data_IF_395725952186
#
_entry.id   IF_395725952186
#
_cell.length_a   1.000
_cell.length_b   1.000
_cell.length_c   1.000
_cell.angle_alpha   90.00
_cell.angle_beta   90.00
_cell.angle_gamma   90.00
#
_symmetry.space_group_name_H-M   'P 1'
#
loop_
_entity.id
_entity.type
_entity.pdbx_description
1 polymer ?
#
# COMPACT_ATOMS: atom_id res chain seq x y z
N UNK A 1 -0.96 -4.77 22.78
CA UNK A 1 -2.02 -4.20 21.08
C UNK A 1 -2.16 -5.16 20.60
N UNK A 2 -3.10 -4.58 19.00
CA UNK A 2 -3.69 -5.52 18.14
C UNK A 2 -2.12 -5.91 17.25
N UNK A 3 -1.31 -4.92 17.24
CA UNK A 3 -0.04 -4.97 16.50
C UNK A 3 0.78 -6.10 16.88
N UNK A 4 1.01 -6.00 18.28
CA UNK A 4 2.13 -7.10 18.81
C UNK A 4 1.29 -8.07 18.70
N UNK A 5 0.17 -8.36 18.32
CA UNK A 5 -0.66 -9.88 18.50
C UNK A 5 -0.46 -10.30 16.54
N UNK A 6 -0.53 -9.62 16.19
CA UNK A 6 -0.27 -9.92 14.65
C UNK A 6 1.07 -10.20 13.93
N UNK A 7 2.42 -9.92 15.34
CA UNK A 7 3.63 -10.09 15.15
C UNK A 7 4.32 -11.38 15.61
N UNK A 8 3.08 -11.58 16.75
CA UNK A 8 3.23 -13.32 17.47
C UNK A 8 2.10 -14.31 16.93
N UNK A 9 2.79 -15.62 17.16
CA UNK A 9 2.19 -16.30 16.59
C UNK A 9 0.84 -16.91 17.73
N UNK A 10 -0.28 -16.05 17.97
CA UNK A 10 -1.34 -16.19 18.85
C UNK A 10 -2.46 -16.95 17.72
N UNK A 11 -3.02 -17.53 17.61
CA UNK A 11 -4.43 -18.08 17.33
C UNK A 11 -5.44 -16.83 16.15
N UNK A 12 -5.50 -17.53 15.34
CA UNK A 12 -6.41 -16.81 14.61
C UNK A 12 -8.25 -16.12 15.16
N UNK A 13 -8.26 -17.21 16.35
CA UNK A 13 -9.28 -16.79 17.18
C UNK A 13 -9.32 -15.66 18.33
N UNK A 14 -8.02 -15.81 18.66
CA UNK A 14 -7.49 -14.63 19.63
C UNK A 14 -7.40 -13.51 19.17
N UNK A 15 -7.25 -13.15 17.67
CA UNK A 15 -6.48 -12.09 16.84
C UNK A 15 -8.15 -11.37 16.38
N UNK A 16 -9.15 -12.23 16.25
CA UNK A 16 -10.34 -11.84 16.07
C UNK A 16 -11.54 -11.18 17.30
N UNK A 17 -10.83 -11.91 17.90
CA UNK A 17 -11.52 -11.37 19.38
C UNK A 17 -11.05 -10.17 19.64
N UNK A 18 -9.40 -9.43 19.43
CA UNK A 18 -8.90 -9.05 20.08
C UNK A 18 -9.47 -7.17 19.01
N UNK A 19 -9.42 -7.39 17.85
CA UNK A 19 -10.05 -6.71 16.50
C UNK A 19 -11.54 -6.10 17.46
N UNK A 20 -12.65 -6.88 17.62
CA UNK A 20 -13.88 -7.13 18.07
C UNK A 20 -13.84 -6.09 19.41
N UNK A 21 -12.59 -6.13 20.20
CA UNK A 21 -12.65 -4.95 21.14
C UNK A 21 -12.27 -3.69 20.85
N UNK A 22 -11.88 -3.42 19.53
CA UNK A 22 -11.45 -2.57 19.32
C UNK A 22 -12.39 -2.36 17.82
N UNK A 23 -13.18 -1.67 18.04
CA UNK A 23 -14.57 -1.46 17.15
C UNK A 23 -13.87 -0.43 16.13
N UNK A 24 -13.21 0.87 16.61
CA UNK A 24 -13.23 1.69 15.21
C UNK A 24 -12.36 1.49 14.32
N UNK A 25 -10.88 0.34 14.80
CA UNK A 25 -9.93 -0.35 13.53
C UNK A 25 -10.67 -0.89 12.88
N UNK A 26 -11.62 -1.80 13.52
CA UNK A 26 -12.18 -3.07 12.74
C UNK A 26 -13.37 -2.38 11.54
N UNK A 27 -14.30 -1.34 11.77
CA UNK A 27 -14.66 -0.81 10.92
C UNK A 27 -14.09 -0.33 10.24
N UNK A 28 -12.76 0.55 10.73
CA UNK A 28 -11.64 1.22 9.52
C UNK A 28 -11.59 0.39 8.42
N UNK A 29 -10.78 -0.59 9.03
CA UNK A 29 -10.16 -1.70 8.24
C UNK A 29 -11.16 -2.51 7.40
N UNK A 30 -12.06 -2.58 7.95
CA UNK A 30 -13.51 -3.55 6.75
C UNK A 30 -13.63 -2.89 5.74
N UNK A 31 -13.94 -0.72 6.42
CA UNK A 31 -14.26 0.13 5.08
C UNK A 31 -13.14 -0.02 3.96
N UNK A 32 -12.12 -0.22 4.49
CA UNK A 32 -10.53 0.02 3.54
C UNK A 32 -10.97 -1.34 3.09
N UNK A 33 -10.76 -1.96 3.77
CA UNK A 33 -10.79 -3.30 2.79
C UNK A 33 -11.96 -3.54 1.70
N UNK A 34 -12.71 -3.33 2.16
CA UNK A 34 -14.29 -3.18 0.81
C UNK A 34 -14.18 -1.89 0.25
N UNK A 35 -13.07 -1.14 -0.13
CA UNK A 35 -12.86 -0.02 -0.92
C UNK A 35 -12.61 -0.33 -2.24
N UNK A 36 -12.90 0.68 -3.14
CA UNK A 36 -12.76 0.43 -4.40
C UNK A 36 -10.67 -0.23 -4.58
N UNK A 37 -9.95 0.15 -3.69
CA UNK A 37 -8.59 -0.01 -3.64
C UNK A 37 -8.24 -2.13 -3.94
N UNK A 38 -9.47 -2.42 -3.30
CA UNK A 38 -9.12 -4.13 -3.06
C UNK A 38 -9.81 -4.70 -4.32
N UNK A 39 -10.90 -3.96 -5.12
CA UNK A 39 -11.33 -4.93 -6.04
C UNK A 39 -11.93 -6.16 -5.86
N UNK A 40 -12.48 -5.89 -4.61
CA UNK A 40 -12.48 -7.33 -4.17
C UNK A 40 -14.62 -8.01 -5.34
N UNK A 41 -14.64 -8.70 -5.25
CA UNK A 41 -15.72 -9.54 -6.03
C UNK A 41 -16.45 -9.48 -4.96
N UNK A 42 -16.61 -10.15 -3.68
CA UNK A 42 -17.35 -9.78 -2.68
C UNK A 42 -16.97 -9.30 -1.48
N UNK A 43 -18.05 -8.01 -1.01
CA UNK A 43 -17.28 -7.43 0.10
C UNK A 43 -16.94 -8.23 1.26
N UNK A 44 -16.21 -8.40 2.44
CA UNK A 44 -15.63 -8.71 3.25
C UNK A 44 -16.43 -8.06 4.44
N UNK A 45 -16.94 -8.99 5.01
CA UNK A 45 -18.08 -8.67 6.21
C UNK A 45 -17.60 -9.22 8.05
N UNK A 46 -16.33 -9.59 7.81
CA UNK A 46 -15.30 -9.79 9.07
C UNK A 46 -13.80 -9.74 8.98
N UNK A 47 -13.37 -9.70 10.21
CA UNK A 47 -11.80 -9.61 10.44
C UNK A 47 -11.36 -11.02 10.24
N UNK A 48 -12.09 -12.15 10.34
CA UNK A 48 -11.42 -13.51 9.73
C UNK A 48 -11.52 -13.35 8.50
N UNK A 49 -12.22 -12.62 7.84
CA UNK A 49 -12.12 -13.37 6.22
C UNK A 49 -11.05 -11.89 6.39
N UNK A 50 -10.66 -11.24 6.48
CA UNK A 50 -9.90 -10.23 6.34
C UNK A 50 -8.29 -11.21 6.28
N UNK A 51 -8.39 -11.77 8.18
CA UNK A 51 -7.12 -12.30 7.96
C UNK A 51 -6.60 -13.73 6.80
N UNK A 52 -7.77 -13.73 6.54
CA UNK A 52 -7.58 -15.28 5.40
C UNK A 52 -7.35 -14.42 4.05
N UNK A 53 -7.75 -13.29 3.36
CA UNK A 53 -7.43 -12.55 2.35
C UNK A 53 -5.81 -12.01 2.07
N UNK A 54 -5.62 -11.51 3.43
CA UNK A 54 -4.24 -10.36 3.66
C UNK A 54 -3.27 -11.36 3.74
N UNK A 55 -3.59 -12.24 5.31
CA UNK A 55 -2.42 -12.74 5.82
C UNK A 55 -2.30 -12.00 7.57
N UNK A 56 -1.80 -12.35 7.88
CA UNK A 56 -1.17 -11.67 9.16
C UNK A 56 -0.22 -10.25 8.85
N UNK A 57 0.74 -10.60 8.05
CA UNK A 57 2.11 -9.51 8.18
C UNK A 57 1.07 -8.68 7.32
N UNK A 58 0.80 -8.15 6.22
CA UNK A 58 0.11 -7.16 5.63
C UNK A 58 -0.63 -6.67 6.75
N UNK A 59 -1.52 -7.74 7.36
CA UNK A 59 -2.47 -7.15 8.36
C UNK A 59 -1.90 -6.15 9.33
N UNK A 60 -1.08 -6.94 9.78
CA UNK A 60 -0.30 -5.68 10.81
C UNK A 60 0.19 -4.59 9.91
N UNK A 61 0.70 -4.53 9.38
CA UNK A 61 1.26 -3.44 8.54
C UNK A 61 0.09 -2.25 8.94
N UNK A 62 -1.25 -2.63 8.00
CA UNK A 62 -2.85 -1.87 8.01
C UNK A 62 -3.18 -1.61 9.54
N UNK A 63 -3.12 -2.23 10.35
CA UNK A 63 -3.50 -1.60 11.55
C UNK A 63 -2.58 -1.03 12.01
N UNK A 64 -1.29 -1.02 11.98
CA UNK A 64 -0.18 0.15 12.11
C UNK A 64 0.10 1.63 11.78
N UNK A 65 -0.80 1.23 10.31
CA UNK A 65 -1.32 2.53 9.92
C UNK A 65 -2.56 3.54 10.39
N UNK A 66 -3.60 2.52 10.52
CA UNK A 66 -4.72 2.87 11.15
C UNK A 66 -4.44 3.39 12.43
N UNK A 67 -4.00 2.72 13.73
CA UNK A 67 -3.71 3.15 14.83
C UNK A 67 -2.70 4.16 14.76
N UNK A 68 -1.73 4.65 13.74
CA UNK A 68 -1.10 5.87 13.60
C UNK A 68 -2.39 7.04 13.21
N UNK A 69 -2.55 6.70 12.48
CA UNK A 69 -3.91 7.33 11.79
C UNK A 69 -5.25 8.04 13.38
N UNK A 70 -5.69 7.37 13.86
CA UNK A 70 -5.97 7.50 15.17
C UNK A 70 -5.61 8.32 15.99
N UNK A 71 -3.91 8.22 16.22
CA UNK A 71 -2.84 8.89 17.30
C UNK A 71 -2.73 10.20 16.50
N UNK A 72 -3.40 10.79 15.22
CA UNK A 72 -3.08 11.80 14.34
C UNK A 72 -4.62 12.41 14.31
N UNK A 73 -5.20 12.26 14.71
CA UNK A 73 -6.71 12.64 14.75
C UNK A 73 -6.93 13.94 15.00
N UNK A 74 -5.96 15.11 15.53
CA UNK A 74 -5.29 16.05 15.81
C UNK A 74 -5.00 16.79 14.54
N UNK A 75 -4.48 16.12 13.54
CA UNK A 75 -3.35 16.86 12.74
C UNK A 75 -3.83 16.34 11.02
N UNK A 76 -4.31 17.79 10.51
CA UNK A 76 -4.74 17.97 9.49
C UNK A 76 -4.36 17.43 8.65
N UNK A 77 -2.59 16.87 8.22
CA UNK A 77 -2.10 16.51 7.59
C UNK A 77 -1.95 15.22 7.20
N UNK A 78 -2.44 14.00 8.11
CA UNK A 78 -2.34 12.59 8.17
C UNK A 78 -3.71 12.06 6.51
N UNK A 79 -4.58 13.32 6.36
CA UNK A 79 -5.26 13.14 4.96
C UNK A 79 -4.69 12.74 3.80
N UNK A 80 -3.98 13.54 3.51
CA UNK A 80 -3.06 13.98 2.46
C UNK A 80 -2.01 12.82 1.71
N UNK A 81 -1.32 12.55 3.17
CA UNK A 81 -0.59 11.28 3.35
C UNK A 81 -1.18 10.16 2.92
N UNK A 82 -2.52 9.60 3.27
CA UNK A 82 -2.77 8.48 2.83
C UNK A 82 -3.19 8.41 1.15
N UNK A 83 -3.80 9.81 0.86
CA UNK A 83 -4.22 9.72 -0.37
C UNK A 83 -2.83 9.11 -1.28
N UNK A 84 -1.67 10.26 -0.62
CA UNK A 84 -0.82 9.66 -1.66
C UNK A 84 -0.43 8.08 -1.22
N UNK A 85 -0.48 7.42 -0.36
CA UNK A 85 -0.25 6.12 -0.31
C UNK A 85 -1.14 5.37 -0.76
N UNK A 86 -2.02 5.66 -1.31
CA UNK A 86 -3.54 5.14 -2.03
C UNK A 86 -2.59 5.32 -3.71
N UNK A 87 -2.36 6.04 -4.26
CA UNK A 87 -1.62 6.75 -5.66
C UNK A 87 -0.85 5.98 -5.57
N UNK A 88 0.18 6.03 -4.71
CA UNK A 88 1.31 5.09 -4.85
C UNK A 88 1.08 3.72 -5.34
N UNK A 89 0.24 2.96 -4.26
CA UNK A 89 0.23 1.69 -4.03
C UNK A 89 -0.48 1.40 -5.79
N UNK A 90 -1.69 2.01 -6.12
CA UNK A 90 -2.45 2.10 -7.64
C UNK A 90 -1.08 1.64 -8.35
N UNK A 91 -0.43 3.55 -8.72
CA UNK A 91 0.54 3.46 -9.28
C UNK A 91 1.58 1.83 -9.71
N UNK A 92 1.92 1.28 -8.32
CA UNK A 92 3.05 -0.05 -9.02
C UNK A 92 2.15 -0.92 -9.56
N UNK A 93 0.63 -1.14 -8.87
CA UNK A 93 0.01 -2.56 -9.19
C UNK A 93 0.04 -2.43 -10.71
N UNK A 94 -0.07 -1.28 -11.29
CA UNK A 94 -1.00 -0.49 -12.68
C UNK A 94 0.19 -0.72 -13.10
N UNK A 95 1.59 -0.46 -13.05
CA UNK A 95 3.12 -0.13 -13.69
C UNK A 95 3.28 -1.49 -13.82
N UNK A 96 3.45 -2.56 -12.57
CA UNK A 96 3.48 -4.32 -12.93
C UNK A 96 2.52 -4.62 -13.66
N UNK A 97 1.25 -4.75 -13.93
CA UNK A 97 0.60 -5.18 -15.16
C UNK A 97 1.00 -4.37 -16.36
N UNK A 98 1.21 -3.93 -16.22
CA UNK A 98 1.76 -3.24 -17.64
C UNK A 98 2.74 -3.67 -18.31
N UNK A 99 3.85 -4.03 -17.55
CA UNK A 99 5.33 -4.52 -17.69
C UNK A 99 5.31 -5.97 -17.77
N UNK A 100 4.45 -6.64 -16.82
CA UNK A 100 4.33 -8.04 -16.67
C UNK A 100 2.63 -8.62 -16.51
N UNK A 101 2.31 -9.04 -18.19
CA UNK A 101 1.08 -8.69 -18.49
C UNK A 101 0.07 -9.80 -17.08
N UNK A 102 0.90 -10.79 -17.49
CA UNK A 102 0.62 -12.35 -16.78
C UNK A 102 1.54 -12.65 -14.96
N UNK A 103 1.57 -10.84 -14.54
CA UNK A 103 2.00 -10.77 -12.68
C UNK A 103 1.00 -11.76 -12.06
N UNK A 104 1.75 -12.59 -11.50
CA UNK A 104 1.32 -13.56 -10.11
C UNK A 104 0.72 -12.62 -9.07
N UNK A 105 -0.11 -12.86 -8.18
CA UNK A 105 -1.22 -12.74 -7.10
C UNK A 105 0.27 -12.18 -6.16
N UNK A 106 0.76 -13.00 -5.97
CA UNK A 106 2.16 -12.31 -5.37
C UNK A 106 3.18 -11.14 -5.79
N UNK A 107 3.18 -11.14 -7.09
CA UNK A 107 3.84 -10.19 -7.73
C UNK A 107 3.08 -8.66 -7.21
N UNK A 108 1.97 -8.90 -7.60
CA UNK A 108 0.49 -7.72 -7.26
C UNK A 108 1.06 -7.44 -5.85
N UNK A 109 0.95 -8.38 -5.08
CA UNK A 109 1.17 -8.36 -3.57
C UNK A 109 2.53 -7.33 -2.91
N UNK A 110 3.60 -7.26 -3.75
CA UNK A 110 4.91 -7.10 -3.37
C UNK A 110 4.72 -5.52 -4.46
N UNK A 111 4.32 -5.42 -5.87
CA UNK A 111 4.04 -4.23 -5.84
C UNK A 111 3.38 -3.40 -5.32
N UNK A 112 2.34 -3.59 -4.42
CA UNK A 112 1.78 -2.91 -3.55
C UNK A 112 2.26 -2.62 -2.38
N UNK A 113 3.11 -3.26 -1.59
CA UNK A 113 3.76 -3.62 0.12
C UNK A 113 4.91 -2.74 -0.38
N UNK A 114 5.69 -2.47 -1.67
CA UNK A 114 6.70 -1.47 -2.04
C UNK A 114 6.19 0.05 -1.52
N UNK A 115 4.86 0.12 -2.90
CA UNK A 115 4.39 1.52 -2.83
C UNK A 115 3.95 1.97 -1.74
N UNK A 116 3.23 0.79 -0.78
CA UNK A 116 2.95 1.81 0.36
C UNK A 116 4.41 1.74 1.31
N UNK A 117 5.01 1.02 1.51
CA UNK A 117 6.28 1.01 2.52
C UNK A 117 7.35 2.25 2.21
N UNK A 118 7.40 2.98 0.50
CA UNK A 118 7.87 3.69 0.27
C UNK A 118 7.57 5.51 1.05
N UNK A 119 6.36 5.69 1.40
CA UNK A 119 5.85 6.65 2.30
C UNK A 119 5.77 6.29 3.60
N UNK A 120 5.95 5.07 4.49
CA UNK A 120 5.84 4.57 5.84
C UNK A 120 6.44 5.80 6.46
N UNK A 121 7.91 6.27 6.57
CA UNK A 121 8.19 7.06 6.97
C UNK A 121 7.53 8.52 7.39
N UNK A 122 6.66 8.70 5.86
CA UNK A 122 6.41 10.33 6.90
C UNK A 122 4.97 10.09 7.82
N UNK A 123 4.55 8.88 7.62
CA UNK A 123 3.07 8.53 8.10
C UNK A 123 3.52 8.59 9.61
N UNK A 124 5.05 8.01 10.32
CA UNK A 124 5.59 7.92 11.48
C UNK A 124 6.57 8.72 12.06
N UNK A 125 6.56 9.69 11.09
CA UNK A 125 7.77 10.43 10.88
C UNK A 125 8.92 9.92 11.45
N UNK A 126 9.47 9.16 10.95
CA UNK A 126 11.10 8.86 11.25
C UNK A 126 11.74 8.77 10.32
N UNK A 127 13.06 7.98 10.46
CA UNK A 127 14.19 7.89 9.51
C UNK A 127 13.34 6.49 8.54
N UNK A 128 13.40 6.64 7.43
CA UNK A 128 12.73 5.62 6.00
C UNK A 128 13.40 4.18 6.62
N UNK A 129 14.50 4.00 7.12
CA UNK A 129 15.56 3.15 7.16
C UNK A 129 14.81 2.39 8.68
N UNK A 130 14.63 3.37 9.50
CA UNK A 130 14.31 3.03 11.01
C UNK A 130 12.78 2.66 10.67
N UNK A 131 12.02 2.76 10.28
CA UNK A 131 10.71 2.30 9.57
C UNK A 131 10.49 1.37 8.88
N UNK A 132 11.35 1.16 7.88
CA UNK A 132 11.59 -0.67 7.43
C UNK A 132 12.17 -1.56 8.21
N UNK A 133 13.36 -1.47 9.04
CA UNK A 133 13.98 -2.36 9.89
C UNK A 133 12.61 -2.38 11.23
N UNK A 134 11.87 -1.59 11.65
CA UNK A 134 10.87 -2.22 12.90
C UNK A 134 9.57 -2.74 12.09
N UNK A 135 9.77 -2.81 10.99
CA UNK A 135 8.72 -3.93 10.15
C UNK A 135 8.90 -5.30 9.77
N UNK A 136 10.39 -5.02 10.27
CA UNK A 136 11.22 -6.62 9.64
C UNK A 136 11.03 -7.49 8.61
N UNK A 137 11.11 -5.70 7.15
CA UNK A 137 10.55 -6.67 5.84
C UNK A 137 11.67 -7.17 4.70
N UNK A 138 11.52 -8.16 4.02
CA UNK A 138 12.61 -8.92 3.21
C UNK A 138 13.79 -7.68 2.70
N UNK A 139 14.90 -8.28 2.35
CA UNK A 139 16.09 -7.25 2.22
C UNK A 139 15.70 -6.94 0.43
N UNK A 140 14.90 -7.56 0.08
CA UNK A 140 14.66 -7.03 -1.42
C UNK A 140 13.62 -5.85 -1.48
N UNK A 141 12.46 -6.02 -0.49
CA UNK A 141 11.58 -4.85 -0.49
C UNK A 141 12.48 -3.74 0.20
N UNK A 142 13.53 -3.66 1.16
CA UNK A 142 14.17 -3.15 1.54
C UNK A 142 15.16 -1.66 0.58
N UNK A 143 15.56 -2.57 0.02
CA UNK A 143 16.70 -2.41 -1.23
C UNK A 143 15.55 -1.72 -2.24
N UNK A 144 14.56 -2.00 -2.90
CA UNK A 144 13.46 -1.38 -3.54
C UNK A 144 12.97 0.00 -3.02
N UNK A 145 12.80 -0.25 -1.78
CA UNK A 145 12.12 0.89 -1.27
C UNK A 145 13.01 2.04 -0.97
N UNK A 146 14.40 1.90 -0.40
CA UNK A 146 15.24 2.65 -0.04
C UNK A 146 16.42 3.17 -1.42
N UNK A 147 16.89 1.89 -1.89
CA UNK A 147 18.00 2.44 -3.23
C UNK A 147 17.30 2.06 -4.21
N UNK A 148 16.30 2.09 -4.53
CA UNK A 148 15.59 1.56 -5.85
C UNK A 148 16.23 0.72 -6.57
N UNK A 149 16.43 -0.24 -6.18
CA UNK A 149 17.31 -1.43 -6.79
C UNK A 149 16.06 -2.42 -6.98
N UNK A 150 16.63 -3.53 -8.29
CA UNK A 150 15.77 -4.74 -8.62
C UNK A 150 14.39 -4.11 -9.08
N UNK A 151 14.01 -4.88 -9.52
CA UNK A 151 12.63 -4.87 -10.48
C UNK A 151 11.51 -3.77 -9.50
N UNK A 152 11.14 -3.57 -8.75
CA UNK A 152 10.29 -3.51 -7.81
C UNK A 152 10.43 -1.78 -7.58
N UNK A 153 11.77 -1.68 -7.38
CA UNK A 153 12.93 -0.50 -7.00
C UNK A 153 12.38 0.49 -8.66
N UNK A 154 12.73 -0.20 -9.50
CA UNK A 154 12.57 0.12 -11.28
C UNK A 154 11.07 0.87 -10.90
N UNK A 155 10.14 -0.21 -10.68
CA UNK A 155 8.54 0.07 -11.10
C UNK A 155 8.69 1.80 -9.69
N UNK A 156 9.03 1.35 -8.85
CA UNK A 156 9.11 2.65 -7.52
C UNK A 156 9.50 3.75 -7.97
N UNK A 157 11.13 3.81 -8.90
CA UNK A 157 11.27 5.12 -9.67
C UNK A 157 10.84 5.79 -10.36
N UNK A 158 10.15 4.87 -11.52
CA UNK A 158 9.02 5.62 -12.11
C UNK A 158 7.90 5.84 -11.80
N UNK A 159 7.32 5.50 -10.44
CA UNK A 159 6.16 6.26 -10.13
C UNK A 159 6.60 8.08 -9.45
N UNK A 160 8.11 7.61 -8.95
CA UNK A 160 8.55 8.80 -8.23
C UNK A 160 8.54 9.87 -9.59
N UNK A 161 9.14 9.46 -10.65
CA UNK A 161 9.36 9.95 -12.05
C UNK A 161 8.13 10.93 -12.36
N UNK A 162 6.93 9.85 -12.25
CA UNK A 162 5.68 10.42 -12.79
C UNK A 162 4.94 11.75 -11.66
N UNK A 163 5.41 11.54 -10.35
CA UNK A 163 4.92 12.38 -9.18
C UNK A 163 5.59 13.51 -9.85
N UNK A 164 6.89 13.88 -9.86
CA UNK A 164 7.65 14.93 -10.10
C UNK A 164 7.50 15.33 -11.94
N UNK A 165 7.07 14.84 -12.87
CA UNK A 165 7.59 15.00 -13.91
C UNK A 165 8.30 14.92 -14.63
N UNK A 166 9.31 13.83 -14.62
CA UNK A 166 10.47 13.81 -14.62
C UNK A 166 10.27 13.06 -16.19
N UNK A 167 10.26 13.85 -17.22
CA UNK A 167 9.99 13.40 -19.05
C UNK A 167 11.11 12.20 -19.16
N UNK A 168 12.63 12.98 -18.94
CA UNK A 168 13.70 11.94 -19.37
C UNK A 168 13.74 10.53 -18.86
N UNK A 169 13.29 10.62 -17.48
CA UNK A 169 12.99 9.27 -16.72
C UNK A 169 11.96 8.54 -17.18
N UNK A 170 10.93 9.60 -17.44
CA UNK A 170 9.63 8.42 -18.07
C UNK A 170 10.09 8.10 -19.17
N UNK A 171 10.20 8.65 -20.37
CA UNK A 171 10.71 8.01 -21.46
C UNK A 171 12.00 7.18 -21.57
N UNK A 172 13.07 7.16 -20.60
CA UNK A 172 13.75 6.15 -20.20
C UNK A 172 13.72 4.84 -20.04
N UNK A 173 12.52 5.06 -19.23
CA UNK A 173 11.47 3.51 -18.50
C UNK A 173 10.78 3.19 -19.65
N UNK A 174 9.83 4.15 -20.71
CA UNK A 174 9.44 3.17 -21.60
C UNK A 174 9.82 2.68 -22.59
N UNK A 175 11.37 3.26 -22.66
CA UNK A 175 11.61 2.75 -24.26
C UNK A 175 12.89 1.64 -23.25
N UNK A 176 12.88 0.87 -22.35
CA UNK A 176 13.33 -0.23 -21.46
C UNK A 176 12.59 -1.46 -21.75
N UNK A 177 11.27 -0.86 -21.70
CA UNK A 177 10.19 -1.95 -21.13
C UNK A 177 9.27 -1.86 -23.32
N UNK A 178 9.84 -1.20 -24.36
CA UNK A 178 9.08 -1.17 -25.34
C UNK A 178 7.95 -0.63 -24.92
N UNK A 179 7.70 0.67 -24.25
CA UNK A 179 6.22 0.91 -24.16
C UNK A 179 5.88 2.44 -24.58
N UNK A 180 4.58 2.77 -24.77
CA UNK A 180 4.37 4.56 -25.02
C UNK A 180 3.88 4.57 -24.32
N UNK A 181 3.71 6.72 -24.18
CA UNK A 181 3.27 7.29 -23.38
C UNK A 181 1.38 7.15 -23.23
N UNK A 182 1.29 7.01 -24.15
CA UNK A 182 -0.29 6.56 -24.69
C UNK A 182 -1.07 5.38 -23.37
N UNK A 183 0.19 4.61 -23.03
CA UNK A 183 -0.09 3.51 -21.97
C UNK A 183 -0.41 3.95 -20.61
N UNK A 184 0.45 4.61 -20.67
CA UNK A 184 0.44 5.37 -19.23
C UNK A 184 -0.81 6.32 -18.76
N UNK A 185 -1.41 6.78 -19.70
CA UNK A 185 -2.84 7.62 -19.20
C UNK A 185 -3.65 6.75 -18.79
N UNK A 186 -4.26 5.66 -19.08
CA UNK A 186 -5.38 5.20 -18.46
C UNK A 186 -4.72 4.72 -17.35
N UNK A 187 -3.52 4.71 -16.66
CA UNK A 187 -3.14 4.17 -16.00
C UNK A 187 -3.17 5.12 -14.77
N UNK A 188 -2.22 6.12 -14.77
CA UNK A 188 -2.61 7.39 -14.13
C UNK A 188 -4.04 7.81 -13.66
N UNK A 189 -5.46 8.21 -14.67
CA UNK A 189 -6.33 7.99 -14.82
C UNK A 189 -6.69 6.99 -13.63
N UNK A 190 -6.80 5.97 -14.04
CA UNK A 190 -7.22 4.38 -12.74
C UNK A 190 -6.59 5.30 -11.27
N UNK A 191 -5.50 5.53 -11.07
CA UNK A 191 -4.65 6.01 -9.79
C UNK A 191 -5.31 7.52 -9.16
N UNK A 192 -5.59 8.10 -10.01
CA UNK A 192 -6.50 9.46 -9.83
C UNK A 192 -7.79 9.28 -9.35
N UNK A 193 -8.76 8.27 -9.92
CA UNK A 193 -10.04 7.51 -9.77
C UNK A 193 -10.01 6.81 -8.14
N UNK A 194 -8.79 6.00 -7.92
CA UNK A 194 -8.71 5.10 -6.77
C UNK A 194 -8.44 6.43 -5.22
N UNK A 195 -7.93 7.31 -5.51
CA UNK A 195 -7.61 8.23 -4.41
C UNK A 195 -9.35 8.85 -4.58
N UNK A 196 -9.70 9.47 -5.61
CA UNK A 196 -11.21 10.44 -5.21
C UNK A 196 -11.73 9.20 -4.51
N UNK A 197 -12.03 7.99 -5.08
CA UNK A 197 -13.18 7.02 -4.15
C UNK A 197 -12.65 6.89 -3.03
N UNK A 198 -11.34 6.72 -2.20
CA UNK A 198 -10.75 6.19 -1.21
C UNK A 198 -11.55 7.50 -0.23
N UNK A 199 -11.14 8.88 -1.24
CA UNK A 199 -11.45 9.97 -0.20
C UNK A 199 -13.23 9.99 0.07
N UNK A 200 -13.66 10.13 -0.80
CA UNK A 200 -15.39 9.64 -0.57
C UNK A 200 -15.48 8.63 0.40
N UNK A 201 -14.72 7.62 0.63
CA UNK A 201 -15.43 6.62 1.87
C UNK A 201 -14.59 6.54 2.64
N UNK A 202 -13.51 7.80 3.02
CA UNK A 202 -13.52 8.34 4.44
C UNK A 202 -13.69 9.30 4.80
N UNK A 203 -14.40 10.07 4.33
CA UNK A 203 -15.71 11.42 4.56
C UNK A 203 -16.82 10.91 5.22
#
# INVERSE_FOLDING_TARGET
>A
SLWNMLQRDVSIDELVKAFELNHTVSLKLLRFMNSAVFSLRNPVSSIRHVLTLLGREPLANWVMLLMYSEAQESDQNTAPLLLMVVNRTELMVKLLELVVPKATKSQHATAYFVGMLSLIHLLFNIPHREALRRLNVAPEIERACFEGDGFYGELLTMVRSIDILDSDAIEAFLSRHDLVYAQLEPIIAAAIEKVNQFDAAMG
#
